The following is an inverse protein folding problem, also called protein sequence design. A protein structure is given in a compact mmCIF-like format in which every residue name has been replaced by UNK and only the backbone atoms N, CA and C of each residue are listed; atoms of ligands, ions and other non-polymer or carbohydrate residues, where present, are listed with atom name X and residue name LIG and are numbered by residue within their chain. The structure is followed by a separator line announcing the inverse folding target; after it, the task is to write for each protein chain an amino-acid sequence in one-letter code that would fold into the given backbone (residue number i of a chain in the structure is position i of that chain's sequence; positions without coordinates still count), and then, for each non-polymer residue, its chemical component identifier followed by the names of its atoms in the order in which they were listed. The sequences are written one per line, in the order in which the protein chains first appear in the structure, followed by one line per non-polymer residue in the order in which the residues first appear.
data_IF_946906078077
#
_entry.id   IF_946906078077
#
_cell.length_a   1.000
_cell.length_b   1.000
_cell.length_c   1.000
_cell.angle_alpha   90.00
_cell.angle_beta   90.00
_cell.angle_gamma   90.00
#
_symmetry.space_group_name_H-M   'P 1'
#
loop_
_entity.id
_entity.type
_entity.pdbx_description
1 polymer ?
#
# COMPACT_ATOMS: atom_id res chain seq x y z
N UNK A 1 -23.03 -35.02 -14.79
CA UNK A 1 -23.10 -35.29 -13.51
C UNK A 1 -21.29 -35.81 -13.74
N UNK A 2 -20.35 -34.62 -13.56
CA UNK A 2 -19.44 -34.65 -13.08
C UNK A 2 -18.73 -35.32 -12.02
N UNK A 3 -18.50 -36.10 -10.63
CA UNK A 3 -17.63 -36.29 -10.32
C UNK A 3 -16.37 -35.28 -9.01
N UNK A 4 -17.04 -34.88 -8.36
CA UNK A 4 -15.78 -34.06 -7.49
C UNK A 4 -15.37 -35.33 -6.82
N UNK A 5 -13.63 -35.35 -6.71
CA UNK A 5 -13.09 -36.13 -6.02
C UNK A 5 -11.96 -35.18 -4.83
N UNK A 6 -12.61 -35.64 -3.86
CA UNK A 6 -12.13 -34.51 -2.46
C UNK A 6 -10.49 -35.17 -2.21
N UNK A 7 -9.68 -36.03 -3.15
CA UNK A 7 -7.80 -36.16 -2.54
C UNK A 7 -7.39 -35.55 -3.75
N UNK A 8 -7.33 -35.11 -4.35
CA UNK A 8 -6.21 -33.88 -4.82
C UNK A 8 -6.13 -32.88 -4.33
N UNK A 9 -4.73 -33.09 -4.06
CA UNK A 9 -3.96 -32.23 -3.34
C UNK A 9 -3.67 -31.03 -4.14
N UNK A 10 -3.95 -29.41 -3.71
CA UNK A 10 -3.70 -28.47 -4.70
C UNK A 10 -2.05 -28.30 -4.42
N UNK A 11 -2.03 -28.90 -5.82
CA UNK A 11 -0.43 -28.25 -6.69
C UNK A 11 -0.22 -27.38 -7.22
N UNK A 12 0.12 -26.71 -6.83
CA UNK A 12 1.00 -25.08 -7.31
C UNK A 12 0.02 -24.55 -8.05
N UNK A 13 -0.59 -23.72 -7.60
CA UNK A 13 -0.86 -22.40 -8.53
C UNK A 13 0.18 -21.77 -8.13
N UNK A 14 1.53 -21.76 -8.76
CA UNK A 14 2.44 -20.78 -8.49
C UNK A 14 1.66 -19.51 -8.99
N UNK A 15 1.64 -18.25 -8.63
CA UNK A 15 2.02 -17.14 -9.00
C UNK A 15 2.88 -16.54 -9.90
N UNK A 16 2.71 -17.22 -10.99
CA UNK A 16 3.83 -16.57 -11.96
C UNK A 16 4.63 -14.73 -12.33
N UNK A 17 5.59 -14.58 -10.99
CA UNK A 17 6.11 -13.71 -11.25
C UNK A 17 6.66 -13.71 -12.68
N UNK A 18 6.89 -12.73 -13.50
CA UNK A 18 7.76 -12.39 -14.33
C UNK A 18 7.82 -10.67 -14.63
N UNK A 19 8.72 -10.21 -13.92
CA UNK A 19 9.73 -9.15 -14.28
C UNK A 19 9.74 -9.04 -15.45
N UNK A 20 8.84 -7.69 -15.65
CA UNK A 20 9.20 -7.02 -17.08
C UNK A 20 9.82 -6.01 -16.99
N UNK A 21 10.56 -5.80 -17.24
CA UNK A 21 11.14 -4.19 -17.20
C UNK A 21 10.73 -3.87 -18.23
N UNK A 22 9.83 -2.48 -18.31
CA UNK A 22 9.09 -1.52 -19.34
C UNK A 22 9.01 -0.11 -18.74
N UNK A 23 10.42 0.30 -19.72
CA UNK A 23 10.71 2.08 -20.12
C UNK A 23 9.10 2.32 -20.76
N UNK A 24 8.42 3.15 -20.37
CA UNK A 24 7.52 4.39 -21.02
C UNK A 24 6.55 3.80 -20.98
N UNK A 25 5.35 5.11 -20.01
CA UNK A 25 4.44 5.55 -19.94
C UNK A 25 3.56 4.52 -20.32
N UNK A 26 2.37 4.38 -19.46
CA UNK A 26 1.19 4.29 -19.38
C UNK A 26 0.63 3.69 -17.60
N UNK A 27 0.13 4.72 -16.79
CA UNK A 27 -0.38 4.84 -15.38
C UNK A 27 -1.66 3.57 -15.24
N UNK A 28 -1.14 1.90 -15.85
CA UNK A 28 -2.61 1.69 -15.62
C UNK A 28 -1.90 0.41 -14.44
N UNK A 29 -2.01 0.47 -13.68
CA UNK A 29 -1.64 0.05 -12.14
C UNK A 29 -2.22 -2.00 -12.48
N UNK A 30 -1.52 -2.96 -12.42
CA UNK A 30 -1.91 -4.52 -12.58
C UNK A 30 -3.34 -4.48 -11.35
N UNK A 31 -4.46 -4.69 -11.31
CA UNK A 31 -5.71 -3.84 -11.18
C UNK A 31 -5.80 -3.96 -9.80
N UNK A 32 -5.94 -5.42 -9.14
CA UNK A 32 -6.54 -5.84 -8.01
C UNK A 32 -5.32 -5.90 -6.71
N UNK A 33 -4.24 -6.24 -6.94
CA UNK A 33 -3.25 -6.52 -5.94
C UNK A 33 -2.43 -5.78 -5.18
N UNK A 34 -2.01 -4.51 -6.35
CA UNK A 34 -1.04 -3.20 -5.66
C UNK A 34 -2.50 -1.84 -5.27
N UNK A 35 -3.76 -2.08 -5.54
CA UNK A 35 -4.51 -1.35 -4.93
C UNK A 35 -5.29 -1.75 -3.78
N UNK A 36 -5.29 -3.33 -3.29
CA UNK A 36 -5.41 -3.82 -2.25
C UNK A 36 -4.54 -3.43 -1.19
N UNK A 37 -3.05 -3.46 -1.79
CA UNK A 37 -2.00 -2.68 -1.10
C UNK A 37 -1.73 -1.74 -0.71
N UNK A 38 -2.34 -0.61 -1.23
CA UNK A 38 -2.43 0.19 -1.21
C UNK A 38 -3.12 0.82 -0.10
N UNK A 39 -4.69 0.21 -0.23
CA UNK A 39 -5.38 0.26 0.50
C UNK A 39 -5.11 -0.21 2.07
N UNK A 40 -4.66 -1.18 1.97
CA UNK A 40 -3.78 -2.14 3.55
C UNK A 40 -3.07 -0.89 4.27
N UNK A 41 -1.98 -0.03 3.07
CA UNK A 41 -1.33 0.70 3.79
C UNK A 41 -2.01 1.93 4.46
N UNK A 42 -2.74 2.59 3.61
CA UNK A 42 -3.27 3.65 3.87
C UNK A 42 -4.05 3.41 5.14
N UNK A 43 -5.02 1.97 5.68
CA UNK A 43 -5.69 1.68 6.47
C UNK A 43 -4.60 1.81 7.83
N UNK A 44 -3.39 1.31 7.39
CA UNK A 44 -2.07 1.38 8.91
C UNK A 44 -1.62 2.68 8.80
N UNK A 45 -1.88 3.50 7.82
CA UNK A 45 -0.91 5.18 8.60
C UNK A 45 -2.72 5.96 8.90
N UNK A 46 -3.68 5.53 8.82
CA UNK A 46 -4.85 6.16 8.82
C UNK A 46 -4.82 5.61 10.81
N UNK A 47 -4.95 4.57 11.35
CA UNK A 47 -5.07 4.22 11.96
C UNK A 47 -3.68 4.43 13.53
N UNK A 48 -2.92 4.71 12.53
CA UNK A 48 -1.43 5.41 13.82
C UNK A 48 -1.75 6.93 13.49
N UNK A 49 -2.56 7.50 12.40
CA UNK A 49 -2.76 8.89 12.53
C UNK A 49 -3.81 8.68 13.68
N UNK A 50 -5.14 8.23 13.98
CA UNK A 50 -5.62 8.01 14.69
C UNK A 50 -5.15 8.26 15.95
N UNK A 51 -4.31 7.17 16.26
CA UNK A 51 -3.58 6.91 17.76
C UNK A 51 -3.41 7.60 18.23
N UNK A 52 -2.61 8.74 17.32
CA UNK A 52 -1.54 10.05 17.59
C UNK A 52 -2.23 10.93 17.21
N UNK A 53 -4.07 11.40 17.33
CA UNK A 53 -4.62 12.26 17.21
C UNK A 53 -4.18 13.51 16.20
N UNK A 54 -3.32 12.83 14.83
CA UNK A 54 -2.70 13.87 14.18
C UNK A 54 -4.26 14.01 12.58
N UNK A 55 -4.16 15.74 12.79
CA UNK A 55 -5.25 15.62 11.83
C UNK A 55 -4.19 16.20 10.12
N UNK A 56 -4.93 16.27 9.38
CA UNK A 56 -4.48 16.06 7.70
C UNK A 56 -3.11 17.01 8.01
N UNK A 57 -3.06 17.86 8.04
CA UNK A 57 -1.88 19.06 8.15
C UNK A 57 -1.07 17.80 8.54
N UNK A 58 -0.85 17.66 10.17
CA UNK A 58 -0.05 16.72 10.57
C UNK A 58 0.42 15.61 10.38
N UNK A 59 -0.58 15.16 9.68
CA UNK A 59 -0.01 13.81 8.97
C UNK A 59 0.51 13.88 7.88
N UNK A 60 0.32 14.86 6.78
CA UNK A 60 1.16 15.25 5.57
C UNK A 60 2.40 15.57 6.20
N UNK A 61 2.71 16.39 7.44
CA UNK A 61 3.87 16.87 7.78
C UNK A 61 4.57 15.45 8.71
N UNK A 62 4.10 14.49 8.80
CA UNK A 62 5.02 13.37 9.33
C UNK A 62 5.15 12.54 8.76
N UNK A 63 4.19 12.23 7.60
CA UNK A 63 4.75 11.54 6.13
C UNK A 63 5.02 11.73 4.80
N UNK A 64 5.21 13.16 4.69
CA UNK A 64 5.91 13.74 3.78
C UNK A 64 5.04 13.94 2.72
N UNK A 65 4.07 13.21 2.51
CA UNK A 65 2.42 13.45 1.82
C UNK A 65 2.37 14.80 1.51
N UNK A 66 1.58 14.83 0.47
CA UNK A 66 1.09 16.48 0.26
C UNK A 66 -0.27 16.46 1.36
N UNK A 67 -1.34 17.58 1.47
CA UNK A 67 -2.46 17.46 2.14
C UNK A 67 -3.31 16.94 1.57
N UNK A 68 -3.27 16.86 0.21
CA UNK A 68 -4.45 16.41 -0.32
C UNK A 68 -4.43 14.77 -0.57
N UNK A 69 -3.27 13.86 -0.57
CA UNK A 69 -2.72 12.53 -0.45
C UNK A 69 -2.72 12.33 1.26
N UNK A 70 -2.89 13.19 2.01
CA UNK A 70 -2.77 12.76 3.79
C UNK A 70 -4.22 12.67 3.88
N UNK A 71 -5.70 13.45 2.98
CA UNK A 71 -6.80 13.81 3.26
C UNK A 71 -7.41 12.47 2.42
N UNK A 72 -7.01 12.11 0.95
CA UNK A 72 -7.24 10.89 0.52
C UNK A 72 -6.90 9.22 0.98
N UNK A 73 -6.12 9.44 1.86
CA UNK A 73 -5.71 8.43 2.96
C UNK A 73 -6.42 7.99 4.08
N UNK A 74 -6.91 8.97 4.54
CA UNK A 74 -7.82 9.09 5.81
C UNK A 74 -9.46 8.85 4.79
N UNK A 75 -9.66 9.07 3.68
CA UNK A 75 -11.03 8.89 3.22
C UNK A 75 -10.77 7.77 2.61
N UNK A 76 -9.69 6.66 2.17
CA UNK A 76 -9.34 5.76 1.90
C UNK A 76 -9.38 5.49 0.31
N UNK A 77 -9.43 6.86 -0.23
CA UNK A 77 -9.39 7.26 -1.82
C UNK A 77 -8.32 7.02 -2.30
N UNK A 78 -7.54 5.98 -2.18
CA UNK A 78 -5.93 5.40 -2.52
C UNK A 78 -6.03 5.23 -3.92
N UNK A 79 -6.68 4.90 -4.66
CA UNK A 79 -6.82 4.30 -6.22
C UNK A 79 -5.53 4.48 -6.95
N UNK A 80 -5.05 6.08 -6.93
CA UNK A 80 -4.13 7.02 -7.56
C UNK A 80 -3.13 6.92 -7.01
N UNK A 81 -2.61 6.33 -5.44
CA UNK A 81 -1.00 6.31 -4.84
C UNK A 81 -0.72 5.01 -4.93
N UNK A 82 0.25 5.24 -5.30
CA UNK A 82 1.48 4.02 -5.68
C UNK A 82 1.56 3.73 -4.33
N UNK A 83 1.27 2.31 -4.41
CA UNK A 83 2.19 1.58 -2.98
C UNK A 83 3.16 1.95 -2.28
N UNK A 84 3.97 2.36 -3.33
CA UNK A 84 5.56 2.56 -2.80
C UNK A 84 5.75 3.89 -2.34
N UNK A 85 4.76 4.69 -2.37
CA UNK A 85 4.53 6.24 -1.45
C UNK A 85 3.84 6.01 -0.36
N UNK A 86 3.18 5.38 0.04
CA UNK A 86 2.67 4.73 1.07
C UNK A 86 3.17 3.90 2.04
N UNK A 87 4.20 3.07 1.46
CA UNK A 87 5.12 2.52 2.50
C UNK A 87 5.74 3.36 2.97
N UNK A 88 6.44 3.99 2.34
CA UNK A 88 7.55 5.23 2.75
C UNK A 88 6.88 6.22 3.60
N UNK A 89 5.58 6.70 3.70
CA UNK A 89 4.75 7.10 4.35
C UNK A 89 4.71 6.72 5.63
N UNK A 90 4.32 5.28 5.38
CA UNK A 90 4.17 4.45 6.80
C UNK A 90 5.37 4.79 7.75
N UNK A 91 6.36 3.76 7.07
CA UNK A 91 7.83 3.61 7.30
C UNK A 91 8.20 5.00 8.13
N UNK A 92 8.08 6.32 8.03
CA UNK A 92 8.38 7.67 8.19
C UNK A 92 7.49 7.57 9.60
N UNK A 93 6.47 7.86 9.61
CA UNK A 93 5.17 7.54 10.36
C UNK A 93 5.75 6.45 11.55
N UNK A 94 5.73 5.13 11.39
CA UNK A 94 6.94 4.26 12.62
C UNK A 94 8.22 4.95 13.10
N UNK A 95 8.71 6.18 12.58
CA UNK A 95 9.88 6.37 13.34
C UNK A 95 11.06 5.81 12.47
N UNK A 96 10.38 4.92 11.13
CA UNK A 96 11.95 3.87 10.54
C UNK A 96 12.26 4.83 9.21
N UNK A 97 12.50 6.16 9.70
CA UNK A 97 13.13 6.32 8.36
C UNK A 97 14.36 5.73 7.64
N UNK A 98 14.27 5.94 6.04
CA UNK A 98 15.20 5.20 5.44
C UNK A 98 16.79 5.57 5.75
N UNK A 99 16.60 6.81 6.69
CA UNK A 99 18.08 7.33 7.32
C UNK A 99 18.31 6.33 8.89
N UNK A 100 19.17 5.54 8.46
CA UNK A 100 19.60 4.80 10.18
C UNK A 100 19.81 5.48 10.80
N UNK A 101 19.33 6.15 11.60
CA UNK A 101 19.53 7.10 12.90
C UNK A 101 18.43 6.74 14.10
N UNK A 102 19.02 5.84 14.50
CA UNK A 102 18.52 6.27 16.15
C UNK A 102 18.83 7.10 16.80
N UNK A 103 17.88 7.88 17.08
CA UNK A 103 18.54 9.19 18.03
C UNK A 103 17.84 9.01 19.77
#
# INVERSE_FOLDING_TARGET
MTSFDPDMPFENATPVGRTGVHRDGGLWFNDRTELLQARTLAGWITLLAEDRGLDDCQLAAATGLDVEDARAVRDGAVAMLPPRLLNRALARLEGRNDEGRLQ
#
